data_IF_389545010694
#
_entry.id   IF_389545010694
#
_cell.length_a   1.000
_cell.length_b   1.000
_cell.length_c   1.000
_cell.angle_alpha   90.00
_cell.angle_beta   90.00
_cell.angle_gamma   90.00
#
_symmetry.space_group_name_H-M   'P 1'
#
loop_
_entity.id
_entity.type
_entity.pdbx_description
1 polymer ?
#
# COMPACT_ATOMS: atom_id res chain seq x y z
N UNK A 1 -19.74 -12.05 -10.50
CA UNK A 1 -18.33 -12.87 -10.30
C UNK A 1 -18.20 -12.79 -9.09
N UNK A 2 -17.60 -13.93 -9.19
CA UNK A 2 -16.71 -14.62 -7.89
C UNK A 2 -15.25 -14.53 -7.85
N UNK A 3 -14.43 -13.14 -7.17
CA UNK A 3 -12.89 -13.33 -6.78
C UNK A 3 -12.48 -14.80 -6.90
N UNK A 4 -11.12 -14.56 -7.53
CA UNK A 4 -10.16 -16.18 -7.69
C UNK A 4 -8.85 -15.68 -6.85
N UNK A 5 -8.36 -16.96 -6.81
CA UNK A 5 -6.66 -16.48 -6.02
C UNK A 5 -7.16 -16.38 -4.41
N UNK A 6 -6.16 -16.08 -3.87
CA UNK A 6 -5.95 -15.92 -2.49
C UNK A 6 -6.31 -14.90 -1.59
N UNK A 7 -7.08 -13.87 -1.93
CA UNK A 7 -8.30 -12.50 -2.23
C UNK A 7 -9.87 -13.45 -1.66
N UNK A 8 -9.90 -14.90 -2.20
CA UNK A 8 -11.30 -15.13 -2.17
C UNK A 8 -12.31 -14.81 -0.94
N UNK A 9 -11.82 -14.79 0.49
CA UNK A 9 -12.23 -15.07 1.92
C UNK A 9 -11.64 -13.61 2.31
N UNK A 10 -12.05 -12.69 1.58
CA UNK A 10 -12.98 -11.64 2.47
C UNK A 10 -12.17 -10.22 2.41
N UNK A 11 -10.97 -9.95 1.63
CA UNK A 11 -9.89 -8.73 1.90
C UNK A 11 -11.05 -8.11 0.44
N UNK A 12 -11.53 -8.20 -0.53
CA UNK A 12 -12.31 -7.70 -1.78
C UNK A 12 -13.38 -8.24 -2.50
N UNK A 13 -14.50 -8.16 -1.51
CA UNK A 13 -15.55 -9.52 -1.61
C UNK A 13 -16.52 -8.65 -3.22
N UNK A 14 -15.80 -7.87 -3.98
CA UNK A 14 -16.64 -7.61 -4.92
C UNK A 14 -15.25 -7.68 -6.24
N UNK A 15 -13.71 -7.72 -5.61
CA UNK A 15 -12.98 -7.78 -6.71
C UNK A 15 -11.91 -7.05 -6.07
N UNK A 16 -10.92 -7.09 -6.82
CA UNK A 16 -9.02 -6.12 -6.61
C UNK A 16 -8.91 -5.67 -7.99
N UNK A 17 -8.92 -4.37 -8.09
CA UNK A 17 -8.61 -3.93 -9.44
C UNK A 17 -6.66 -4.24 -9.57
N UNK A 18 -6.28 -4.66 -10.59
CA UNK A 18 -4.75 -4.68 -10.73
C UNK A 18 -4.13 -3.53 -11.72
N UNK A 19 -3.46 -3.09 -10.24
CA UNK A 19 -2.49 -1.82 -11.36
C UNK A 19 -0.70 -1.69 -11.39
N UNK A 20 -0.60 -3.67 -11.33
CA UNK A 20 0.75 -3.94 -11.76
C UNK A 20 1.48 -3.59 -12.76
N UNK A 21 2.46 -4.09 -13.30
CA UNK A 21 3.25 -4.22 -14.36
C UNK A 21 2.97 -5.40 -15.47
N UNK A 22 2.46 -5.84 -14.82
CA UNK A 22 1.37 -7.12 -16.01
C UNK A 22 0.53 -6.74 -16.75
N UNK A 23 0.67 -7.93 -17.68
CA UNK A 23 -0.29 -7.42 -18.90
C UNK A 23 -1.12 -7.11 -19.03
N UNK A 24 -2.02 -7.77 -18.26
CA UNK A 24 -3.98 -8.01 -17.76
C UNK A 24 -4.23 -6.90 -17.02
N UNK A 25 -3.42 -6.28 -16.06
CA UNK A 25 -3.16 -4.80 -15.03
C UNK A 25 -4.49 -4.02 -16.19
N UNK A 26 -5.47 -3.08 -15.38
CA UNK A 26 -5.90 -1.94 -15.73
C UNK A 26 -5.37 -1.06 -16.55
N UNK A 27 -3.90 -0.24 -15.98
CA UNK A 27 -3.17 0.66 -16.79
C UNK A 27 -2.95 -0.41 -18.13
N UNK A 28 -2.21 -1.33 -17.88
CA UNK A 28 -1.76 -1.90 -19.72
C UNK A 28 -2.49 -2.16 -20.49
N UNK A 29 -4.12 -2.46 -20.38
CA UNK A 29 -5.42 -2.65 -20.88
C UNK A 29 -5.31 -1.23 -22.01
N UNK A 30 -5.74 -0.15 -20.51
CA UNK A 30 -6.14 0.78 -21.34
C UNK A 30 -4.24 1.41 -22.18
N UNK A 31 -3.42 1.61 -21.72
CA UNK A 31 -2.26 1.92 -22.91
C UNK A 31 -1.85 1.20 -24.24
N UNK A 32 -2.64 -0.10 -24.13
CA UNK A 32 -2.47 -0.77 -25.29
C UNK A 32 -3.52 -0.63 -26.24
N UNK A 33 -4.59 -0.06 -26.01
CA UNK A 33 -5.83 0.27 -26.60
C UNK A 33 -5.54 1.98 -26.73
N UNK A 34 -4.77 2.21 -26.83
CA UNK A 34 -4.20 3.29 -26.96
C UNK A 34 -5.00 4.67 -26.45
N UNK A 35 -5.91 4.54 -25.44
CA UNK A 35 -6.93 5.83 -24.81
C UNK A 35 -6.25 6.71 -23.69
N UNK A 36 -5.05 5.84 -23.14
CA UNK A 36 -4.25 6.80 -22.41
C UNK A 36 -2.23 6.46 -22.48
N UNK A 37 -1.48 7.14 -21.50
CA UNK A 37 -0.61 6.41 -21.33
C UNK A 37 -0.44 5.27 -20.65
N UNK A 38 0.68 4.63 -20.69
CA UNK A 38 1.42 3.59 -19.74
C UNK A 38 1.53 4.13 -18.35
N UNK A 39 0.37 4.77 -17.44
CA UNK A 39 1.22 5.58 -16.27
C UNK A 39 -0.53 5.67 -15.61
N UNK A 40 0.08 5.97 -13.98
CA UNK A 40 -1.25 6.17 -13.36
C UNK A 40 -0.97 6.98 -12.49
N UNK A 41 -1.71 7.69 -11.67
CA UNK A 41 -1.46 8.49 -10.22
C UNK A 41 -2.45 8.09 -9.19
N UNK A 42 -2.66 8.18 -8.12
CA UNK A 42 -3.17 7.73 -6.86
C UNK A 42 -3.08 8.96 -5.83
N UNK A 43 -3.79 9.38 -5.47
CA UNK A 43 -3.88 10.23 -4.52
C UNK A 43 -4.73 9.66 -3.40
N UNK A 44 -4.34 9.84 -2.04
CA UNK A 44 -5.08 9.53 -0.85
C UNK A 44 -5.57 10.98 0.26
N UNK A 45 -6.27 11.37 0.19
CA UNK A 45 -6.60 12.27 0.79
C UNK A 45 -7.29 11.46 3.05
N UNK A 46 -7.09 13.09 3.75
CA UNK A 46 -7.24 12.02 5.19
C UNK A 46 -8.74 11.70 5.34
N UNK A 47 -9.05 11.89 4.43
CA UNK A 47 -11.18 12.01 5.58
C UNK A 47 -11.61 10.11 4.27
N UNK A 48 -10.75 9.46 4.35
CA UNK A 48 -10.37 8.06 3.76
C UNK A 48 -10.75 8.12 2.11
N UNK A 49 -10.54 9.44 1.42
CA UNK A 49 -11.15 9.44 -0.29
C UNK A 49 -9.68 9.37 -0.63
N UNK A 50 -10.01 9.58 -2.42
CA UNK A 50 -8.97 9.41 -2.71
C UNK A 50 -9.60 9.55 -4.21
N UNK A 51 -8.68 9.83 -5.32
CA UNK A 51 -8.23 9.54 -6.77
C UNK A 51 -7.66 9.01 -7.18
N UNK A 52 -7.63 8.27 -8.70
CA UNK A 52 -7.28 7.52 -9.50
C UNK A 52 -6.96 8.39 -10.87
N UNK A 53 -5.73 8.28 -11.50
CA UNK A 53 -6.46 8.93 -12.64
C UNK A 53 -4.78 7.87 -14.12
N UNK A 54 -5.62 7.19 -14.69
CA UNK A 54 -5.16 6.36 -15.44
C UNK A 54 -4.39 7.65 -16.59
N UNK A 55 -3.32 7.42 -16.83
CA UNK A 55 -2.51 8.35 -18.64
C UNK A 55 -1.47 9.48 -17.72
N UNK A 56 -1.65 9.03 -16.49
CA UNK A 56 -1.19 10.64 -15.60
C UNK A 56 0.44 10.56 -15.19
N UNK A 57 1.60 11.65 -15.96
CA UNK A 57 2.55 11.95 -16.30
C UNK A 57 3.05 12.76 -14.72
N UNK A 58 1.65 13.21 -13.76
CA UNK A 58 1.96 13.96 -12.47
C UNK A 58 2.52 15.53 -13.11
N UNK A 59 2.87 16.87 -12.52
CA UNK A 59 3.16 17.59 -13.11
C UNK A 59 4.98 17.65 -13.33
N UNK A 60 4.94 18.91 -13.97
CA UNK A 60 6.67 18.86 -14.64
C UNK A 60 7.45 18.79 -13.44
N UNK A 61 7.61 19.33 -12.23
CA UNK A 61 8.39 19.86 -11.10
C UNK A 61 7.92 18.53 -9.64
N UNK A 62 7.96 17.57 -10.08
CA UNK A 62 7.57 16.70 -8.97
C UNK A 62 8.45 15.70 -8.72
N UNK A 63 8.73 15.65 -7.79
CA UNK A 63 10.14 14.48 -7.26
C UNK A 63 10.11 13.05 -7.97
N UNK A 64 11.01 12.18 -8.13
CA UNK A 64 11.12 11.08 -8.29
C UNK A 64 12.60 10.21 -8.20
N UNK A 65 11.78 9.12 -8.14
CA UNK A 65 12.98 8.19 -8.52
C UNK A 65 12.92 6.75 -8.96
N UNK A 66 13.60 6.29 -9.64
CA UNK A 66 13.79 5.46 -10.36
C UNK A 66 13.09 4.15 -9.81
N UNK A 67 12.24 3.10 -9.81
CA UNK A 67 12.10 1.81 -10.02
C UNK A 67 13.61 1.26 -10.28
N UNK A 68 13.31 -0.02 -9.46
CA UNK A 68 14.49 -1.24 -8.76
C UNK A 68 13.99 -2.22 -9.75
N UNK A 69 14.56 -3.42 -10.34
CA UNK A 69 14.55 -4.88 -11.00
C UNK A 69 14.06 -5.67 -9.49
N UNK A 70 13.69 -6.43 -9.70
CA UNK A 70 13.17 -7.78 -8.67
C UNK A 70 14.43 -7.98 -8.08
N UNK A 71 15.08 -8.16 -6.89
CA UNK A 71 16.01 -8.70 -6.33
C UNK A 71 16.32 -10.45 -6.92
N UNK A 72 15.16 -10.67 -6.88
CA UNK A 72 14.42 -12.77 -7.45
C UNK A 72 15.13 -12.71 -8.44
N UNK A 73 14.67 -12.29 -9.85
CA UNK A 73 15.09 -12.60 -11.04
C UNK A 73 15.26 -11.35 -11.86
N UNK A 74 15.54 -10.12 -11.48
CA UNK A 74 16.14 -8.96 -12.47
C UNK A 74 15.12 -8.30 -13.56
N UNK A 75 13.50 -8.76 -13.15
CA UNK A 75 12.83 -8.25 -13.65
C UNK A 75 11.80 -7.29 -13.25
N UNK A 76 11.30 -6.17 -13.68
CA UNK A 76 10.53 -5.42 -13.40
C UNK A 76 9.30 -5.65 -12.95
N UNK A 77 8.62 -6.91 -12.18
CA UNK A 77 7.57 -7.23 -12.19
C UNK A 77 6.54 -6.55 -10.97
N UNK A 78 6.96 -5.45 -10.65
CA UNK A 78 6.42 -5.27 -9.17
C UNK A 78 7.13 -3.41 -9.23
N UNK A 79 7.01 -2.59 -8.12
CA UNK A 79 6.84 -1.22 -7.78
C UNK A 79 7.78 -1.35 -7.19
N UNK A 80 9.50 -1.52 -6.97
CA UNK A 80 10.27 -1.52 -6.18
C UNK A 80 11.01 -0.52 -6.33
N UNK A 81 11.41 0.92 -4.92
CA UNK A 81 12.06 1.61 -5.11
C UNK A 81 13.59 1.72 -3.90
N UNK A 82 14.76 1.56 -3.96
CA UNK A 82 15.49 2.19 -3.11
C UNK A 82 15.91 3.37 -2.21
N UNK A 83 16.04 2.93 -0.93
CA UNK A 83 15.76 3.94 0.03
C UNK A 83 17.17 4.15 0.34
N UNK A 84 17.86 4.82 0.31
CA UNK A 84 19.06 5.74 0.99
C UNK A 84 19.61 5.94 2.06
N UNK A 85 18.36 6.69 3.01
CA UNK A 85 18.71 6.83 4.22
C UNK A 85 17.08 6.79 4.84
N UNK A 86 17.12 6.74 6.19
CA UNK A 86 15.92 7.34 6.73
C UNK A 86 15.74 7.76 7.72
N UNK A 87 15.10 9.18 7.88
CA UNK A 87 15.98 10.65 9.05
C UNK A 87 14.26 10.92 9.93
N UNK A 88 14.83 11.15 10.73
CA UNK A 88 13.96 11.36 12.39
C UNK A 88 14.53 12.71 12.30
N UNK A 89 13.73 13.89 12.26
CA UNK A 89 13.98 15.41 12.85
C UNK A 89 15.20 15.49 11.75
N UNK A 90 16.25 16.43 12.15
CA UNK A 90 17.36 16.45 11.60
C UNK A 90 18.38 15.34 11.70
N UNK A 91 18.49 14.32 12.27
CA UNK A 91 19.30 12.80 12.33
C UNK A 91 18.70 11.73 10.85
N UNK A 92 19.59 11.89 10.18
CA UNK A 92 19.72 10.74 9.40
C UNK A 92 20.13 9.35 9.37
N UNK A 93 19.53 8.08 9.77
CA UNK A 93 20.10 7.34 9.68
C UNK A 93 20.60 6.49 8.80
N UNK A 94 21.85 7.00 8.21
CA UNK A 94 22.22 6.53 6.69
C UNK A 94 22.80 5.17 6.96
N UNK A 95 22.96 4.35 5.81
CA UNK A 95 23.44 3.02 5.62
C UNK A 95 22.27 2.33 5.86
N UNK A 96 20.98 2.62 5.63
CA UNK A 96 19.98 1.56 5.64
C UNK A 96 19.46 1.35 4.09
N UNK A 97 20.23 1.76 3.30
CA UNK A 97 19.84 1.28 1.87
C UNK A 97 19.12 0.23 1.17
N UNK A 98 17.81 0.13 1.85
CA UNK A 98 16.84 -0.84 1.66
C UNK A 98 15.73 -0.77 0.59
N UNK A 99 15.09 -1.70 0.03
CA UNK A 99 15.05 -2.06 -0.96
C UNK A 99 12.92 -1.84 -0.05
N UNK A 100 12.25 -1.32 -1.24
CA UNK A 100 10.69 -1.10 -0.42
C UNK A 100 10.34 -1.46 -1.80
N UNK A 101 8.74 -2.06 -1.63
CA UNK A 101 7.74 -2.59 -2.63
C UNK A 101 6.71 -1.05 -2.31
N UNK A 102 6.49 -0.35 -3.16
CA UNK A 102 5.33 0.46 -3.20
C UNK A 102 4.11 -0.39 -3.40
N UNK A 103 3.41 -0.57 -2.07
CA UNK A 103 2.25 -1.13 -2.21
C UNK A 103 1.08 -0.30 -1.58
N UNK A 104 0.19 0.08 -2.70
CA UNK A 104 -1.32 0.69 -2.73
C UNK A 104 -2.57 0.02 -1.76
N UNK A 105 -2.30 -1.60 -1.83
CA UNK A 105 -2.98 -2.50 -0.72
C UNK A 105 -2.16 -2.57 0.34
N UNK A 106 -1.63 -2.09 0.71
CA UNK A 106 -1.77 -1.82 2.14
C UNK A 106 -1.49 -1.48 2.88
N UNK A 107 -1.95 -0.78 3.94
CA UNK A 107 -2.69 0.31 4.95
C UNK A 107 -1.10 1.14 5.89
N UNK A 108 -0.48 0.21 5.61
CA UNK A 108 0.86 0.79 6.78
C UNK A 108 2.32 0.76 6.20
N UNK A 109 2.72 1.50 6.63
CA UNK A 109 4.85 1.26 6.27
C UNK A 109 5.22 -0.42 7.03
N UNK A 110 5.55 -1.01 6.21
CA UNK A 110 6.61 -1.90 7.08
C UNK A 110 8.18 -1.79 6.68
N UNK A 111 8.66 -2.01 7.37
CA UNK A 111 10.76 -1.56 7.38
C UNK A 111 11.02 -2.86 8.15
N UNK A 112 11.91 -3.58 6.89
CA UNK A 112 13.19 -4.36 7.23
C UNK A 112 13.56 -4.08 9.21
N UNK A 113 13.66 -5.47 9.97
CA UNK A 113 14.18 -5.08 10.90
C UNK A 113 15.52 -4.09 11.59
N UNK A 114 16.28 -4.52 10.85
CA UNK A 114 17.21 -3.82 11.31
C UNK A 114 17.24 -1.91 11.26
N UNK A 115 16.58 -1.95 10.20
CA UNK A 115 15.99 -0.44 10.10
C UNK A 115 14.96 -0.35 11.18
N UNK A 116 13.57 -0.57 10.98
CA UNK A 116 12.68 -0.55 11.98
C UNK A 116 13.13 -0.14 13.41
N UNK A 117 13.83 -1.02 13.81
CA UNK A 117 14.83 -0.42 14.99
C UNK A 117 15.55 0.79 15.41
N UNK A 118 16.31 0.72 13.99
CA UNK A 118 16.98 2.31 14.25
C UNK A 118 16.30 3.54 14.17
N UNK A 119 15.31 3.11 13.56
CA UNK A 119 14.00 4.73 13.16
C UNK A 119 13.23 5.00 14.01
N UNK A 120 12.99 3.53 14.87
CA UNK A 120 11.98 3.70 15.73
C UNK A 120 12.57 4.52 17.17
N UNK A 121 13.80 3.67 17.38
CA UNK A 121 14.84 4.31 18.80
C UNK A 121 15.46 5.76 18.35
N UNK A 122 15.49 5.99 17.28
CA UNK A 122 15.32 7.52 16.92
C UNK A 122 14.59 8.70 16.92
N UNK A 123 13.30 7.98 16.46
CA UNK A 123 11.81 8.61 16.95
C UNK A 123 11.63 8.90 18.52
N UNK A 124 11.77 7.37 19.33
CA UNK A 124 11.21 7.39 20.59
C UNK A 124 12.63 8.50 21.25
N UNK A 125 14.01 9.00 21.22
CA UNK A 125 14.43 9.79 21.56
C UNK A 125 13.94 11.56 21.49
N UNK A 126 13.44 11.60 20.31
CA UNK A 126 12.89 13.01 20.13
C UNK A 126 11.58 13.03 20.17
N UNK A 127 10.63 12.24 20.78
CA UNK A 127 9.24 12.43 21.18
C UNK A 127 9.63 12.86 23.05
N UNK A 128 9.09 14.13 23.21
CA UNK A 128 9.29 14.64 24.93
C UNK A 128 7.53 14.18 24.95
N UNK A 129 7.13 12.82 25.46
CA UNK A 129 6.49 12.36 25.84
C UNK A 129 6.02 11.07 26.54
N UNK A 130 5.12 10.14 27.36
CA UNK A 130 5.46 9.26 28.22
C UNK A 130 4.96 7.99 27.38
N UNK A 131 6.26 7.13 26.88
CA UNK A 131 5.57 6.17 26.27
C UNK A 131 4.77 5.03 26.75
N UNK A 132 3.85 4.56 25.89
CA UNK A 132 3.06 3.51 27.10
C UNK A 132 2.37 2.34 25.52
N UNK A 133 1.75 1.42 25.66
CA UNK A 133 1.01 0.59 24.84
C UNK A 133 -0.51 0.89 24.99
N UNK A 134 -1.58 0.76 24.04
CA UNK A 134 -2.38 0.82 23.64
C UNK A 134 -3.79 -0.84 23.35
N UNK A 135 -4.27 -1.02 23.99
CA UNK A 135 -4.78 -2.25 23.95
C UNK A 135 -5.71 -2.14 22.44
N UNK A 136 -6.22 -3.25 21.24
CA UNK A 136 -6.18 -2.88 19.97
C UNK A 136 -4.86 -2.32 18.78
N UNK A 137 -3.73 -1.55 19.54
CA UNK A 137 -3.05 -1.04 18.85
C UNK A 137 -1.91 -1.56 18.21
N UNK A 138 -0.96 -2.34 17.16
CA UNK A 138 -0.68 -2.59 16.67
C UNK A 138 0.95 -2.39 16.87
N UNK A 139 1.19 -0.90 17.06
CA UNK A 139 2.41 -0.77 17.34
C UNK A 139 3.28 -0.10 18.37
N UNK A 140 4.55 -0.36 18.64
CA UNK A 140 5.62 -0.64 19.71
C UNK A 140 5.87 0.81 20.36
N UNK A 141 5.72 1.75 19.65
CA UNK A 141 6.23 2.96 19.95
C UNK A 141 4.61 3.71 20.05
N UNK A 142 4.02 4.00 21.13
CA UNK A 142 3.16 4.99 21.56
C UNK A 142 3.32 5.59 22.56
N UNK A 143 2.62 6.51 22.62
CA UNK A 143 2.90 7.93 23.40
C UNK A 143 1.50 8.50 24.26
N UNK A 144 1.14 8.56 25.28
CA UNK A 144 0.32 9.42 25.86
C UNK A 144 0.06 11.02 25.60
N UNK A 145 -0.79 11.75 25.02
CA UNK A 145 -0.93 13.00 24.85
C UNK A 145 -2.15 13.53 26.06
N UNK A 146 -1.94 14.63 26.48
CA UNK A 146 -2.57 15.65 27.56
C UNK A 146 -2.95 16.23 26.83
N UNK A 147 -4.55 16.43 26.88
CA UNK A 147 -5.17 17.77 26.01
C UNK A 147 -4.54 19.29 26.46
N UNK A 148 -3.71 19.26 27.36
CA UNK A 148 -3.16 20.76 27.45
C UNK A 148 -1.84 20.96 26.93
N UNK A 149 -1.47 19.75 26.12
CA UNK A 149 0.27 20.23 25.86
C UNK A 149 0.25 19.39 23.96
N UNK A 150 0.31 19.93 23.24
CA UNK A 150 0.81 19.93 22.11
C UNK A 150 2.30 19.04 21.78
N UNK A 151 2.09 17.81 21.48
CA UNK A 151 3.43 16.96 21.48
C UNK A 151 4.06 17.32 20.28
N UNK A 152 5.37 17.78 20.49
CA UNK A 152 5.97 18.35 18.82
C UNK A 152 6.37 17.03 18.49
N UNK A 153 5.85 16.19 17.24
CA UNK A 153 6.18 15.20 16.25
C UNK A 153 7.61 15.50 15.63
N UNK A 154 8.40 14.26 15.67
CA UNK A 154 9.88 14.88 15.03
C UNK A 154 9.04 14.65 13.22
N UNK A 155 9.23 14.86 12.50
CA UNK A 155 9.57 14.97 10.95
C UNK A 155 10.16 13.74 10.52
N UNK A 156 9.31 12.90 9.78
CA UNK A 156 9.82 11.56 8.83
C UNK A 156 10.52 11.82 7.33
N UNK A 157 11.25 11.53 7.19
CA UNK A 157 11.58 11.91 5.62
C UNK A 157 12.74 10.65 5.47
N UNK A 158 12.09 10.55 3.82
CA UNK A 158 12.96 8.97 2.91
C UNK A 158 13.46 9.80 2.07
N UNK A 159 15.16 9.30 1.91
CA UNK A 159 15.59 9.92 0.89
C UNK A 159 16.09 8.53 0.03
N UNK A 160 16.01 9.43 -1.45
CA UNK A 160 16.47 8.61 -2.59
C UNK A 160 17.65 8.91 -3.48
N UNK A 161 17.69 8.02 -4.25
CA UNK A 161 19.19 8.60 -5.25
C UNK A 161 18.90 10.32 -5.49
N UNK A 162 20.32 10.67 -6.00
CA UNK A 162 19.80 12.09 -6.75
C UNK A 162 19.68 13.06 -5.71
N UNK A 163 19.58 12.42 -4.23
CA UNK A 163 19.43 13.56 -3.09
C UNK A 163 17.46 13.86 -3.13
N UNK A 164 16.70 13.09 -3.44
CA UNK A 164 15.38 13.43 -3.35
C UNK A 164 15.02 12.77 -2.17
N UNK A 165 13.88 13.71 -2.27
CA UNK A 165 13.67 13.86 -0.13
C UNK A 165 11.98 13.29 -0.52
N UNK A 166 11.41 12.95 0.31
CA UNK A 166 9.89 12.48 0.41
C UNK A 166 9.84 12.76 2.16
N UNK A 167 9.40 13.56 2.49
CA UNK A 167 8.56 13.78 3.97
C UNK A 167 7.45 13.44 4.15
N UNK A 168 7.35 12.29 4.79
CA UNK A 168 5.90 11.84 5.08
C UNK A 168 5.12 12.80 6.00
N UNK A 169 3.66 13.19 5.49
CA UNK A 169 2.88 14.26 5.69
C UNK A 169 2.40 13.46 7.01
N UNK A 170 1.69 12.59 7.18
CA UNK A 170 1.64 12.35 8.81
C UNK A 170 2.31 10.45 9.01
N UNK A 171 3.52 10.91 9.81
CA UNK A 171 4.21 10.00 10.59
C UNK A 171 3.20 8.57 11.49
N UNK A 172 2.57 9.58 12.13
CA UNK A 172 1.75 8.90 13.21
C UNK A 172 0.14 8.76 12.87
N UNK A 173 -0.28 7.57 13.91
CA UNK A 173 -1.43 7.06 14.21
C UNK A 173 -2.02 7.52 15.08
N UNK A 174 -2.87 8.78 15.17
CA UNK A 174 -3.77 9.22 16.54
C UNK A 174 -4.84 7.43 17.22
N UNK A 175 -4.78 7.78 18.67
CA UNK A 175 -5.36 6.81 19.45
C UNK A 175 -6.25 7.29 20.02
N UNK A 176 -7.33 7.18 19.82
CA UNK A 176 -8.76 7.84 19.96
C UNK A 176 -9.74 7.08 20.88
N UNK A 177 -10.12 7.67 21.94
CA UNK A 177 -11.19 7.19 23.41
C UNK A 177 -12.35 7.64 22.92
N UNK A 178 -13.19 7.51 23.61
CA UNK A 178 -14.85 8.37 23.70
C UNK A 178 -14.68 9.72 23.95
N UNK A 179 -13.49 9.72 25.03
CA UNK A 179 -13.07 11.53 25.05
C UNK A 179 -12.06 12.21 24.51
N UNK A 180 -11.83 11.79 23.37
CA UNK A 180 -11.01 12.44 21.91
C UNK A 180 -9.64 11.29 22.22
N UNK A 181 -8.48 12.14 21.47
CA UNK A 181 -7.27 11.68 21.17
C UNK A 181 -6.70 11.10 22.40
N UNK A 182 -6.41 10.62 22.61
CA UNK A 182 -5.48 10.09 24.34
C UNK A 182 -3.90 9.85 23.62
N UNK A 183 -3.65 9.76 23.06
CA UNK A 183 -2.19 9.31 22.12
C UNK A 183 -1.90 9.02 20.93
N UNK A 184 -0.99 9.07 20.63
CA UNK A 184 -0.45 8.62 19.08
C UNK A 184 0.61 7.14 19.02
N UNK A 185 0.54 6.75 18.01
CA UNK A 185 1.26 6.05 17.70
C UNK A 185 2.55 6.10 16.34
N UNK A 186 4.05 5.70 16.40
CA UNK A 186 4.37 5.61 15.43
C UNK A 186 4.25 4.98 13.94
N UNK A 187 3.51 5.00 13.05
CA UNK A 187 2.76 4.77 12.07
C UNK A 187 3.55 3.73 11.21
N UNK A 188 4.56 3.06 11.99
CA UNK A 188 5.61 1.71 10.98
C UNK A 188 5.16 0.53 11.79
N UNK A 189 6.04 -1.04 11.07
CA UNK A 189 5.96 -1.89 11.72
C UNK A 189 7.31 -2.69 11.12
N UNK A 190 7.78 -3.68 12.15
CA UNK A 190 8.64 -4.83 11.71
C UNK A 190 7.77 -5.33 10.67
N UNK A 191 8.59 -5.58 9.17
CA UNK A 191 8.75 -6.43 8.60
C UNK A 191 9.66 -7.32 8.03
N UNK A 192 9.41 -7.94 6.75
CA UNK A 192 10.53 -9.09 5.90
C UNK A 192 11.25 -7.98 5.48
N UNK A 193 12.70 -8.58 4.88
CA UNK A 193 13.81 -8.15 4.33
C UNK A 193 13.61 -6.84 2.98
N UNK A 194 12.57 -7.03 2.30
CA UNK A 194 11.81 -6.06 1.62
C UNK A 194 11.10 -5.72 2.33
N UNK A 195 11.39 -3.87 2.23
CA UNK A 195 10.02 -3.22 3.21
C UNK A 195 8.94 -2.80 2.10
N UNK A 196 8.03 -2.29 2.53
CA UNK A 196 6.83 -2.11 1.81
C UNK A 196 6.35 -0.43 2.37
N UNK A 197 6.04 0.35 1.42
CA UNK A 197 5.90 1.73 1.81
C UNK A 197 4.57 1.48 1.46
N UNK A 198 3.75 1.47 2.80
CA UNK A 198 1.78 1.64 2.14
C UNK A 198 0.98 2.89 1.96
N UNK A 199 -0.15 3.09 2.45
CA UNK A 199 -1.10 4.23 1.76
C UNK A 199 -0.75 4.98 3.09
N UNK A 200 -0.57 4.98 4.42
CA UNK A 200 0.03 5.90 4.88
C UNK A 200 1.20 6.75 5.10
N UNK A 201 2.18 6.10 3.89
CA UNK A 201 2.99 7.03 3.49
C UNK A 201 2.54 8.02 1.98
N UNK A 202 1.90 7.23 1.43
CA UNK A 202 1.20 7.86 0.32
C UNK A 202 0.33 9.31 0.53
N UNK A 203 -0.43 8.92 1.69
CA UNK A 203 -1.43 10.12 1.80
C UNK A 203 -0.91 11.60 1.68
N UNK A 204 -1.59 12.62 1.37
CA UNK A 204 -1.65 13.74 1.46
C UNK A 204 -0.13 13.90 -0.18
N UNK A 205 0.01 13.05 -0.84
CA UNK A 205 0.64 12.99 -2.11
C UNK A 205 -0.15 12.85 -3.39
N UNK A 206 0.20 13.22 -4.36
CA UNK A 206 -0.21 12.25 -5.37
C UNK A 206 0.81 11.64 -6.06
N UNK A 207 0.95 10.51 -5.96
CA UNK A 207 1.68 9.30 -6.19
C UNK A 207 1.28 9.14 -7.59
N UNK A 208 2.73 8.87 -9.10
CA UNK A 208 2.66 8.97 -9.83
C UNK A 208 3.83 7.71 -10.44
N UNK A 209 2.84 6.55 -11.07
CA UNK A 209 4.01 5.99 -10.96
C UNK A 209 3.56 5.82 -12.89
N UNK A 210 5.36 6.38 -13.22
CA UNK A 210 5.49 6.06 -14.69
C UNK A 210 5.93 5.00 -14.72
N UNK A 211 5.33 4.19 -15.18
CA UNK A 211 5.48 2.65 -16.07
C UNK A 211 6.27 2.68 -17.76
N UNK A 212 6.56 3.70 -18.18
CA UNK A 212 6.87 4.24 -19.52
C UNK A 212 8.59 4.35 -18.83
N UNK A 213 8.73 5.08 -17.96
CA UNK A 213 9.81 5.62 -17.46
C UNK A 213 10.54 4.91 -16.46
N UNK A 214 9.49 3.86 -16.14
CA UNK A 214 9.86 3.07 -14.64
C UNK A 214 10.35 3.92 -13.32
N UNK A 215 9.84 4.70 -13.10
CA UNK A 215 9.98 5.55 -12.13
C UNK A 215 8.33 5.90 -10.91
N UNK A 216 8.62 6.11 -9.77
CA UNK A 216 7.79 6.87 -8.67
C UNK A 216 7.72 8.52 -8.93
N UNK A 217 7.05 9.28 -9.05
CA UNK A 217 6.70 10.44 -8.88
C UNK A 217 5.99 11.03 -7.75
N UNK A 218 6.62 12.00 -7.22
CA UNK A 218 5.32 12.59 -5.88
C UNK A 218 5.01 13.80 -6.05
N UNK A 219 4.28 13.81 -5.80
CA UNK A 219 4.10 16.03 -5.47
C UNK A 219 3.08 16.43 -4.32
N UNK A 220 3.08 17.15 -3.30
CA UNK A 220 2.05 17.19 -2.33
C UNK A 220 0.73 17.94 -3.07
N UNK A 221 -0.35 17.02 -2.69
CA UNK A 221 -1.73 17.19 -2.99
C UNK A 221 -3.07 17.01 -2.00
N UNK A 222 -4.07 17.77 -2.02
CA UNK A 222 -5.15 17.52 -1.55
C UNK A 222 -6.34 16.71 -1.71
N UNK A 223 -5.65 15.99 -3.08
CA UNK A 223 -6.45 15.30 -4.18
C UNK A 223 -7.80 16.19 -5.11
N UNK A 224 -7.29 17.75 -4.40
CA UNK A 224 -8.41 18.10 -5.13
C UNK A 224 -7.41 19.17 -6.69
N UNK A 225 -6.71 19.34 -6.31
CA UNK A 225 -5.59 20.20 -8.03
C UNK A 225 -6.02 19.55 -9.28
N UNK A 226 -6.51 18.26 -9.12
CA UNK A 226 -7.04 17.66 -10.56
C UNK A 226 -8.08 17.94 -11.32
N UNK A 227 -9.50 18.43 -10.54
CA UNK A 227 -10.33 18.77 -11.19
C UNK A 227 -10.23 20.45 -11.74
N UNK A 228 -9.19 21.20 -11.61
CA UNK A 228 -9.10 22.48 -12.68
C UNK A 228 -8.27 22.36 -13.82
N UNK A 229 -7.59 20.99 -13.80
CA UNK A 229 -7.21 20.83 -15.34
C UNK A 229 -8.16 20.24 -15.81
N UNK A 230 -8.53 21.39 -16.74
CA UNK A 230 -9.33 21.04 -18.19
C UNK A 230 -9.19 19.37 -18.72
N UNK A 231 -10.56 18.94 -18.45
CA UNK A 231 -10.12 17.38 -18.91
C UNK A 231 -9.24 16.87 -19.82
N UNK A 232 -8.30 16.24 -19.99
CA UNK A 232 -7.02 15.55 -20.20
C UNK A 232 -7.17 15.50 -21.40
N UNK A 233 -6.04 16.44 -22.27
CA UNK A 233 -6.49 16.14 -23.87
C UNK A 233 -5.99 15.11 -24.24
N UNK A 234 -7.18 14.18 -24.44
CA UNK A 234 -7.60 12.50 -25.38
C UNK A 234 -6.81 13.03 -26.58
N UNK A 235 -5.29 12.68 -26.53
CA UNK A 235 -5.20 12.56 -28.26
C UNK A 235 -5.99 12.03 -28.85
N UNK A 236 -6.73 12.41 -30.38
CA UNK A 236 -7.38 12.03 -31.07
C UNK A 236 -7.16 10.69 -31.21
N UNK A 237 -7.95 9.92 -31.76
CA UNK A 237 -7.14 8.46 -32.32
C UNK A 237 -6.46 8.40 -33.72
N UNK A 238 -5.34 8.35 -34.17
CA UNK A 238 -5.07 7.90 -35.63
C UNK A 238 -6.36 7.95 -36.31
N UNK A 239 -6.42 9.00 -37.30
CA UNK A 239 -7.67 8.70 -38.58
C UNK A 239 -7.26 7.95 -39.44
N UNK A 240 -8.13 6.73 -38.97
CA UNK A 240 -7.88 5.63 -40.40
C UNK A 240 -8.34 4.19 -39.35
N UNK A 241 -8.31 4.63 -38.21
CA UNK A 241 -8.13 3.17 -36.97
C UNK A 241 -9.97 2.58 -36.52
N UNK A 242 -10.62 1.50 -37.22
CA UNK A 242 -11.83 1.39 -37.33
C UNK A 242 -12.38 1.88 -35.83
N UNK A 243 -13.19 2.34 -35.07
CA UNK A 243 -13.92 2.07 -33.75
C UNK A 243 -13.68 0.37 -33.48
N UNK A 244 -13.25 -0.01 -32.97
CA UNK A 244 -12.99 -1.26 -31.80
C UNK A 244 -14.62 -0.97 -31.14
N UNK A 245 -15.71 -1.64 -31.84
CA UNK A 245 -17.33 -1.87 -30.52
C UNK A 245 -16.25 -1.91 -29.56
N UNK A 246 -17.01 -1.24 -28.42
CA UNK A 246 -16.90 -1.75 -26.93
C UNK A 246 -17.06 -3.16 -27.12
N UNK A 247 -17.04 -3.82 -25.96
CA UNK A 247 -17.47 -5.09 -25.86
C UNK A 247 -18.81 -4.86 -25.72
N UNK A 248 -19.71 -4.77 -26.89
CA UNK A 248 -21.30 -5.11 -26.40
C UNK A 248 -21.39 -6.18 -25.52
N UNK A 249 -22.56 -6.36 -24.24
CA UNK A 249 -22.50 -6.89 -22.94
C UNK A 249 -22.40 -8.44 -23.30
N UNK A 250 -21.92 -9.02 -24.75
CA UNK A 250 -22.27 -10.60 -24.97
C UNK A 250 -21.27 -10.96 -23.92
N UNK A 251 -21.23 -10.83 -23.24
CA UNK A 251 -20.44 -12.33 -22.47
C UNK A 251 -20.30 -13.22 -22.81
N UNK A 252 -19.45 -14.13 -23.50
CA UNK A 252 -19.04 -14.94 -24.52
C UNK A 252 -19.90 -16.43 -23.73
N UNK A 253 -21.18 -16.77 -23.86
CA UNK A 253 -21.85 -17.59 -23.55
C UNK A 253 -21.49 -18.66 -24.31
N UNK A 254 -21.27 -19.91 -23.42
CA UNK A 254 -20.99 -21.59 -23.95
C UNK A 254 -22.74 -21.36 -24.26
N UNK A 255 -23.69 -22.00 -25.62
CA UNK A 255 -24.42 -21.96 -25.44
C UNK A 255 -25.09 -23.63 -24.55
N UNK A 256 -25.80 -23.01 -23.11
CA UNK A 256 -26.11 -23.59 -22.21
C UNK A 256 -26.73 -23.06 -20.74
N UNK A 257 -25.79 -21.86 -20.89
CA UNK A 257 -26.15 -21.20 -18.90
C UNK A 257 -27.10 -20.14 -19.18
N UNK A 258 -28.22 -20.00 -18.44
CA UNK A 258 -28.89 -18.92 -18.21
C UNK A 258 -28.15 -17.47 -17.77
N UNK A 259 -28.16 -16.18 -18.34
CA UNK A 259 -27.70 -15.46 -18.01
C UNK A 259 -28.61 -14.57 -17.01
N UNK A 260 -27.38 -14.70 -15.80
CA UNK A 260 -27.73 -13.98 -15.06
C UNK A 260 -27.18 -12.44 -14.66
N UNK A 261 -28.29 -11.26 -14.22
CA UNK A 261 -27.57 -9.60 -14.34
C UNK A 261 -26.34 -9.87 -13.75
N UNK A 262 -26.08 -8.30 -14.10
CA UNK A 262 -25.02 -7.94 -13.13
C UNK A 262 -25.52 -7.22 -12.29
N UNK A 263 -24.43 -7.77 -10.99
CA UNK A 263 -24.72 -6.99 -9.61
C UNK A 263 -24.73 -5.70 -9.52
N UNK A 264 -25.97 -5.06 -9.04
CA UNK A 264 -25.82 -3.50 -8.50
C UNK A 264 -25.23 -3.39 -7.75
N UNK A 265 -24.09 -2.49 -7.97
CA UNK A 265 -22.95 -1.74 -6.77
C UNK A 265 -23.72 -1.24 -6.05
N UNK A 266 -23.75 -1.68 -4.47
CA UNK A 266 -24.19 -0.83 -3.70
C UNK A 266 -23.44 -0.28 -2.77
N UNK A 267 -23.70 1.58 -2.27
CA UNK A 267 -22.98 2.34 -2.04
C UNK A 267 -22.25 1.57 -0.86
N UNK A 268 -20.98 1.51 -0.73
CA UNK A 268 -20.16 1.51 0.37
C UNK A 268 -20.85 2.02 2.03
N UNK A 269 -21.27 1.79 2.84
CA UNK A 269 -21.31 2.59 4.02
C UNK A 269 -20.14 2.93 4.68
N UNK A 270 -20.66 4.66 5.12
CA UNK A 270 -19.71 5.60 5.26
C UNK A 270 -18.64 5.12 6.55
N UNK A 271 -18.57 3.91 7.00
CA UNK A 271 -17.65 3.65 8.64
C UNK A 271 -16.61 3.02 7.96
N UNK A 272 -15.61 2.97 8.46
CA UNK A 272 -14.28 2.59 8.25
C UNK A 272 -14.71 1.16 8.97
N UNK A 273 -14.39 0.32 8.37
CA UNK A 273 -14.16 -1.01 8.90
C UNK A 273 -13.22 -1.59 9.77
N UNK A 274 -13.40 -1.43 10.78
CA UNK A 274 -12.30 -1.72 12.25
C UNK A 274 -12.76 -3.46 11.58
N UNK A 275 -11.42 -4.27 11.18
CA UNK A 275 -11.49 -5.48 11.16
C UNK A 275 -11.67 -5.86 12.68
N UNK A 276 -11.91 -6.95 13.08
CA UNK A 276 -12.43 -7.54 14.20
C UNK A 276 -11.18 -8.22 14.47
N UNK A 277 -10.42 -7.93 15.85
CA UNK A 277 -9.64 -8.57 16.04
C UNK A 277 -9.31 -10.29 16.96
N UNK A 278 -10.73 -10.22 17.15
CA UNK A 278 -11.33 -11.54 17.71
C UNK A 278 -11.03 -12.81 16.66
N UNK A 279 -11.41 -11.95 15.22
CA UNK A 279 -11.92 -13.38 14.34
C UNK A 279 -10.27 -13.44 13.93
N UNK A 280 -9.05 -12.77 13.97
CA UNK A 280 -7.38 -12.85 13.58
C UNK A 280 -7.28 -13.43 15.23
N UNK A 281 -7.38 -13.68 16.02
CA UNK A 281 -6.84 -14.58 17.38
C UNK A 281 -7.32 -15.68 16.75
N UNK A 282 -8.37 -16.29 17.11
CA UNK A 282 -8.86 -17.52 16.77
C UNK A 282 -8.47 -18.31 15.45
N UNK A 283 -7.97 -17.55 14.54
CA UNK A 283 -7.29 -18.09 13.19
C UNK A 283 -5.94 -18.13 13.46
N UNK A 284 -5.54 -17.56 14.40
CA UNK A 284 -3.91 -17.87 15.25
C UNK A 284 -3.86 -18.98 16.03
N UNK A 285 -4.65 -19.20 16.79
CA UNK A 285 -4.92 -20.14 17.69
C UNK A 285 -4.84 -21.61 16.92
N UNK A 286 -5.78 -21.50 15.83
CA UNK A 286 -5.81 -22.85 15.07
C UNK A 286 -4.98 -23.00 14.02
N UNK A 287 -4.25 -22.07 13.47
CA UNK A 287 -3.02 -22.01 13.19
C UNK A 287 -2.16 -22.71 14.05
N UNK A 288 -1.62 -21.96 15.32
CA UNK A 288 -0.96 -22.50 16.18
C UNK A 288 -0.81 -24.25 17.18
N UNK A 289 -2.62 -24.47 16.77
CA UNK A 289 -3.01 -25.60 16.88
C UNK A 289 -2.55 -26.74 15.91
N UNK A 290 -3.00 -26.57 14.43
CA UNK A 290 -2.29 -27.49 13.76
C UNK A 290 -1.17 -27.44 13.24
N UNK A 291 0.10 -26.78 13.35
CA UNK A 291 1.10 -26.86 13.63
C UNK A 291 2.20 -27.68 14.31
N UNK A 292 1.35 -27.93 16.03
CA UNK A 292 1.41 -28.67 17.26
C UNK A 292 1.35 -29.94 16.84
N UNK A 293 -0.10 -30.31 16.20
CA UNK A 293 -0.64 -31.61 15.88
C UNK A 293 0.70 -32.24 14.50
N UNK A 294 0.40 -30.84 13.57
CA UNK A 294 1.86 -31.79 12.39
C UNK A 294 3.25 -31.96 13.35
N UNK A 295 4.04 -31.34 14.39
CA UNK A 295 4.73 -31.70 15.30
C UNK A 295 4.71 -32.96 15.56
N UNK A 296 3.44 -33.08 16.30
CA UNK A 296 2.94 -34.40 17.18
C UNK A 296 3.13 -35.82 16.77
N UNK A 297 2.70 -35.19 15.47
CA UNK A 297 2.32 -36.52 14.05
C UNK A 297 4.00 -36.87 13.52
N UNK A 298 5.21 -35.93 13.29
CA UNK A 298 6.32 -35.90 12.84
C UNK A 298 6.80 -36.76 13.62
N UNK A 299 6.74 -36.68 14.78
CA UNK A 299 7.28 -37.26 16.40
C UNK A 299 7.34 -38.36 16.74
N UNK A 300 5.52 -38.77 16.34
CA UNK A 300 4.80 -40.19 15.95
C UNK A 300 5.37 -40.73 14.88
N UNK A 301 5.70 -40.51 14.12
CA UNK A 301 6.01 -41.05 12.75
C UNK A 301 7.64 -41.47 13.23
N UNK A 302 8.16 -41.06 13.66
CA UNK A 302 9.74 -40.99 14.16
C UNK A 302 9.78 -41.79 15.41
N UNK A 303 9.37 -42.01 15.60
CA UNK A 303 9.22 -43.17 17.11
C UNK A 303 8.72 -44.67 16.31
N UNK A 304 7.75 -44.60 15.30
CA UNK A 304 7.31 -45.54 15.12
C UNK A 304 8.58 -46.58 13.70
N UNK A 305 9.64 -45.25 13.39
CA UNK A 305 10.59 -45.99 12.67
C UNK A 305 10.44 -45.71 11.12
N UNK A 306 9.49 -44.86 10.83
CA UNK A 306 9.00 -44.48 9.51
C UNK A 306 9.72 -43.33 8.55
N UNK A 307 10.59 -42.07 9.18
CA UNK A 307 11.12 -41.32 8.91
C UNK A 307 12.39 -41.76 7.37
N UNK A 308 11.71 -41.25 6.60
CA UNK A 308 13.30 -40.67 5.20
C UNK A 308 12.96 -39.29 5.24
N UNK A 309 14.20 -38.62 4.92
CA UNK A 309 14.23 -37.60 4.88
C UNK A 309 14.20 -37.34 3.52
#
# INVERSE_FOLDING_TARGET
MKQSGSYLDGIAPDGLMGLGLGEISVPSFLAKAGIVRNSFSLCFDENDSGRIFFGDLGPINQHSTSFLPSPSNGNYDTYIVGVQAFCIGNSCIKETNFKALVDTGTSFTFLPEDVYVKVSLEFDKRVNATKTSFDGYPWKYCYKTSSQVSVKIPSVTLVFPANNSFVVYDPVFPVNSNEGVIGFCLAIQQGDEIGILGQNFMTGYRMVFDREALKLGWSRSNCQDLSDAKGMNLTPPPKGTPANPLPTNEQQSNPGDIAVAPAVAGRAPSKPSAASSRITQWRFYLLRLSLLLLQFHIVLDCLVGSCFF
#
